data_IF_582076474644
#
_entry.id   IF_582076474644
#
_cell.length_a   1.000
_cell.length_b   1.000
_cell.length_c   1.000
_cell.angle_alpha   90.00
_cell.angle_beta   90.00
_cell.angle_gamma   90.00
#
_symmetry.space_group_name_H-M   'P 1'
#
loop_
_entity.id
_entity.type
_entity.pdbx_description
1 polymer ?
#
# COMPACT_ATOMS: atom_id res chain seq x y z
N UNK A 1 9.42 -7.22 -0.18
CA UNK A 1 8.28 -7.03 0.34
C UNK A 1 8.36 -6.36 2.30
N UNK A 2 7.48 -6.11 2.02
CA UNK A 2 7.15 -4.67 3.63
C UNK A 2 6.03 -5.59 4.64
N UNK A 3 6.49 -5.92 5.85
CA UNK A 3 5.23 -6.96 6.82
C UNK A 3 5.05 -5.76 7.46
N UNK A 4 3.34 -5.00 7.66
CA UNK A 4 2.46 -4.55 8.55
C UNK A 4 1.81 -4.71 9.34
N UNK A 5 2.16 -4.22 10.68
CA UNK A 5 1.60 -5.28 11.68
C UNK A 5 0.35 -3.86 12.03
N UNK A 6 -0.68 -5.01 12.27
CA UNK A 6 -2.06 -4.09 12.40
C UNK A 6 -2.81 -4.51 13.37
N UNK A 7 -3.47 -3.92 14.67
CA UNK A 7 -4.69 -4.62 15.25
C UNK A 7 -6.13 -4.51 14.46
N UNK A 8 -6.70 -5.11 14.81
CA UNK A 8 -8.25 -5.26 14.28
C UNK A 8 -8.68 -6.00 15.29
N UNK A 9 -10.35 -5.04 15.65
CA UNK A 9 -11.24 -5.53 16.56
C UNK A 9 -12.87 -6.57 15.59
N UNK A 10 -11.94 -6.81 14.16
CA UNK A 10 -12.76 -7.26 13.68
C UNK A 10 -12.66 -9.15 13.01
N UNK A 11 -13.15 -9.84 12.45
CA UNK A 11 -12.68 -10.70 11.49
C UNK A 11 -13.12 -10.50 10.04
N UNK A 12 -12.61 -11.42 9.25
CA UNK A 12 -12.89 -11.51 7.74
C UNK A 12 -12.30 -10.68 6.67
N UNK A 13 -12.95 -10.93 5.71
CA UNK A 13 -11.90 -10.89 4.47
C UNK A 13 -12.20 -8.79 4.08
N UNK A 14 -11.30 -8.52 4.22
CA UNK A 14 -11.23 -6.67 3.87
C UNK A 14 -10.35 -6.40 2.95
N UNK A 15 -10.81 -5.08 2.64
CA UNK A 15 -9.97 -4.16 1.01
C UNK A 15 -8.88 -3.78 2.18
N UNK A 16 -7.62 -3.57 2.05
CA UNK A 16 -6.53 -3.31 2.03
C UNK A 16 -6.13 -2.09 1.11
N UNK A 17 -6.35 -0.62 1.18
CA UNK A 17 -5.90 0.18 0.42
C UNK A 17 -4.41 0.61 0.84
N UNK A 18 -3.84 0.87 -0.47
CA UNK A 18 -2.36 1.87 0.04
C UNK A 18 -2.21 2.90 -0.53
N UNK A 19 -2.58 4.43 -0.20
CA UNK A 19 -2.37 5.45 -0.02
C UNK A 19 -1.00 6.38 0.08
N UNK A 20 -0.80 7.36 -0.62
CA UNK A 20 -0.09 8.16 -0.66
C UNK A 20 -0.07 8.92 0.84
N UNK A 21 1.10 10.14 0.75
CA UNK A 21 0.93 10.76 2.29
C UNK A 21 -0.36 11.79 2.56
N UNK A 22 -0.78 11.98 0.72
CA UNK A 22 -1.52 12.74 0.70
C UNK A 22 -2.82 12.13 1.09
N UNK A 23 -3.27 11.36 1.02
CA UNK A 23 -4.36 9.68 0.83
C UNK A 23 -4.71 9.38 -0.54
N UNK A 24 -3.61 9.69 -1.60
CA UNK A 24 -4.39 9.09 -2.65
C UNK A 24 -4.04 7.68 -2.85
N UNK A 25 -5.10 6.73 -3.24
CA UNK A 25 -4.97 5.27 -3.34
C UNK A 25 -4.17 5.18 -4.28
N UNK A 26 -3.39 4.42 -4.34
CA UNK A 26 -1.89 3.45 -5.74
C UNK A 26 -1.94 1.89 -5.10
N UNK A 27 -2.59 1.47 -4.48
CA UNK A 27 -2.83 -0.03 -4.85
C UNK A 27 -4.29 -0.36 -3.54
N UNK A 28 -4.55 -1.54 -4.12
CA UNK A 28 -5.84 -2.05 -3.36
C UNK A 28 -5.62 -3.54 -3.18
N UNK A 29 -6.06 -4.52 -2.32
CA UNK A 29 -6.38 -5.79 -2.47
C UNK A 29 -6.80 -6.05 -1.29
N UNK A 30 -7.70 -7.44 -1.20
CA UNK A 30 -7.81 -8.39 -0.26
C UNK A 30 -6.69 -8.99 0.70
N UNK A 31 -7.21 -9.24 2.08
CA UNK A 31 -6.59 -9.61 3.03
C UNK A 31 -8.05 -10.64 4.28
N UNK A 32 -7.75 -11.41 4.65
CA UNK A 32 -8.12 -12.15 5.82
C UNK A 32 -7.93 -11.66 6.95
N UNK A 33 -8.58 -10.91 7.46
CA UNK A 33 -8.04 -10.45 8.83
C UNK A 33 -8.56 -11.64 10.26
N UNK A 34 -8.02 -11.40 11.36
CA UNK A 34 -8.30 -12.38 12.62
C UNK A 34 -8.73 -10.96 13.71
N UNK A 35 -9.52 -11.57 14.71
CA UNK A 35 -8.97 -10.77 15.89
C UNK A 35 -7.94 -10.38 16.32
N UNK A 36 -7.54 -9.12 17.00
CA UNK A 36 -5.92 -9.14 17.34
C UNK A 36 -5.04 -8.76 17.12
N UNK A 37 -4.00 -8.89 16.08
CA UNK A 37 -2.68 -8.72 15.68
C UNK A 37 -2.88 -9.37 14.35
N UNK A 38 -2.30 -8.79 13.35
CA UNK A 38 -2.15 -9.26 12.01
C UNK A 38 -1.19 -8.50 11.84
N UNK A 39 -0.22 -9.55 10.54
CA UNK A 39 0.86 -8.60 10.22
C UNK A 39 0.34 -9.35 8.32
N UNK A 40 0.58 -8.46 7.85
CA UNK A 40 0.33 -7.80 6.17
C UNK A 40 1.13 -8.20 5.48
N UNK A 41 1.50 -8.50 4.87
CA UNK A 41 2.78 -8.70 3.80
C UNK A 41 2.70 -8.20 2.57
N UNK A 42 3.17 -6.57 2.12
CA UNK A 42 2.64 -5.91 1.20
C UNK A 42 3.86 -6.24 0.14
N UNK A 43 3.80 -6.58 -0.86
CA UNK A 43 4.89 -6.82 -2.14
C UNK A 43 5.73 -5.81 -2.57
N UNK A 44 4.96 -4.71 -2.57
CA UNK A 44 5.78 -3.21 -2.73
C UNK A 44 5.04 -2.87 -3.87
N UNK A 45 4.06 -3.98 -4.60
CA UNK A 45 4.11 -3.45 -6.37
C UNK A 45 2.09 -1.98 -6.20
N UNK A 46 2.26 -1.34 -6.97
CA UNK A 46 1.54 -0.78 -7.58
C UNK A 46 0.57 -0.79 -8.96
N UNK A 47 -0.60 -0.27 -8.49
CA UNK A 47 -1.22 -0.30 -9.94
C UNK A 47 -1.07 1.12 -10.78
N UNK A 48 -1.28 0.49 -12.43
CA UNK A 48 -1.08 1.73 -13.17
C UNK A 48 -1.55 3.21 -12.81
N UNK A 49 -2.31 3.35 -12.35
CA UNK A 49 -3.19 4.83 -11.98
C UNK A 49 -2.28 5.30 -10.96
N UNK A 50 -1.71 3.84 -10.17
CA UNK A 50 -0.93 4.87 -8.41
C UNK A 50 0.22 5.13 -8.88
N UNK A 51 1.14 4.29 -10.11
CA UNK A 51 1.85 5.47 -10.74
C UNK A 51 1.59 6.53 -11.14
N UNK A 52 0.84 6.73 -12.09
CA UNK A 52 0.60 8.01 -12.23
C UNK A 52 0.37 8.92 -11.41
N UNK A 53 -0.30 8.52 -9.98
CA UNK A 53 -0.27 9.51 -8.96
C UNK A 53 0.99 9.81 -8.55
N UNK A 54 1.78 8.85 -8.18
CA UNK A 54 3.19 9.16 -7.91
C UNK A 54 3.59 9.63 -8.90
N UNK A 55 4.16 10.03 -9.92
CA UNK A 55 4.91 10.63 -10.54
C UNK A 55 4.20 12.08 -11.18
N UNK A 56 3.23 12.08 -10.45
CA UNK A 56 2.28 13.67 -10.90
C UNK A 56 2.80 14.49 -9.40
N UNK A 57 2.33 13.89 -8.34
CA UNK A 57 2.96 14.08 -6.79
C UNK A 57 4.25 14.62 -6.96
N UNK A 58 5.36 13.74 -7.68
CA UNK A 58 6.38 13.98 -7.38
C UNK A 58 7.31 13.76 -8.88
N UNK A 59 7.35 14.84 -9.80
CA UNK A 59 8.15 14.81 -11.16
C UNK A 59 9.70 14.38 -11.25
N UNK A 60 9.94 14.65 -10.21
CA UNK A 60 11.53 14.46 -10.19
C UNK A 60 12.38 13.01 -9.83
N UNK A 61 10.48 11.53 -9.97
CA UNK A 61 11.17 10.31 -9.95
C UNK A 61 10.51 9.92 -11.37
N UNK A 62 11.04 8.76 -11.31
CA UNK A 62 10.07 7.82 -12.68
C UNK A 62 9.91 6.38 -12.12
N UNK A 63 9.14 5.83 -12.80
CA UNK A 63 8.69 4.75 -12.15
C UNK A 63 8.59 4.18 -13.22
N UNK A 64 9.61 2.72 -13.96
CA UNK A 64 9.48 1.65 -15.14
C UNK A 64 8.88 0.52 -14.45
N UNK A 65 8.24 0.17 -15.75
CA UNK A 65 7.95 -1.58 -15.38
C UNK A 65 9.17 -2.15 -15.38
N UNK A 66 9.16 -3.23 -14.17
CA UNK A 66 9.81 -4.42 -14.09
C UNK A 66 9.74 -5.57 -15.05
N UNK A 67 11.04 -6.28 -14.75
CA UNK A 67 10.76 -7.67 -15.98
C UNK A 67 9.64 -8.35 -15.73
N UNK A 68 8.96 -8.69 -14.69
CA UNK A 68 7.16 -9.02 -14.47
C UNK A 68 6.11 -8.71 -14.93
N UNK A 69 6.51 -7.19 -15.35
CA UNK A 69 5.56 -6.50 -15.93
C UNK A 69 4.73 -5.93 -15.22
N UNK A 70 5.09 -5.55 -13.34
CA UNK A 70 4.59 -5.03 -12.56
C UNK A 70 5.43 -3.45 -12.38
N UNK A 71 4.44 -2.82 -11.63
CA UNK A 71 5.10 -1.32 -11.24
C UNK A 71 5.40 -1.54 -9.76
N UNK A 72 6.45 -1.18 -9.14
CA UNK A 72 7.07 -0.93 -7.84
C UNK A 72 6.91 0.48 -7.04
N UNK A 73 6.43 0.45 -5.75
CA UNK A 73 6.48 1.66 -5.49
C UNK A 73 8.30 2.18 -4.91
N UNK A 74 8.26 3.33 -4.77
CA UNK A 74 9.57 3.87 -4.55
C UNK A 74 9.62 4.29 -3.16
N UNK A 75 10.72 4.47 -2.49
CA UNK A 75 10.91 4.60 -1.43
C UNK A 75 10.28 6.01 -0.64
N UNK A 76 9.69 6.21 0.67
CA UNK A 76 9.35 7.33 0.95
C UNK A 76 8.30 6.37 2.15
N UNK A 77 7.14 8.00 2.25
CA UNK A 77 6.67 7.82 3.53
C UNK A 77 4.95 7.30 2.97
N UNK A 78 3.96 6.43 3.11
CA UNK A 78 3.02 6.05 2.93
C UNK A 78 1.69 5.69 4.20
N UNK A 79 0.65 5.46 3.86
CA UNK A 79 -0.33 5.42 4.45
C UNK A 79 -1.18 3.65 4.04
N UNK A 80 -1.39 2.59 4.75
CA UNK A 80 -2.36 1.59 4.40
C UNK A 80 -3.81 1.68 5.48
N UNK A 81 -4.38 1.26 4.54
CA UNK A 81 -6.21 1.25 5.05
C UNK A 81 -7.16 0.51 5.19
N UNK A 82 -7.19 0.11 6.09
CA UNK A 82 -8.23 -1.28 6.43
C UNK A 82 -9.09 -0.62 7.32
N UNK A 83 -10.39 -1.29 6.77
CA UNK A 83 -11.69 -1.14 7.55
C UNK A 83 -11.73 0.31 8.15
N UNK A 84 -11.27 1.61 7.84
CA UNK A 84 -11.27 3.03 8.37
C UNK A 84 -10.29 3.26 8.94
N UNK A 85 -9.63 2.03 9.46
CA UNK A 85 -8.16 2.25 10.26
C UNK A 85 -7.24 2.60 9.28
N UNK A 86 -5.97 3.51 9.75
CA UNK A 86 -4.70 4.48 8.99
C UNK A 86 -4.01 4.34 9.37
N UNK A 87 -2.77 3.15 9.23
CA UNK A 87 -1.37 3.71 10.03
C UNK A 87 -0.56 3.59 9.01
N UNK A 88 0.25 4.55 9.31
CA UNK A 88 1.67 5.32 8.34
C UNK A 88 2.90 4.02 8.37
N UNK A 89 3.79 3.97 7.14
CA UNK A 89 4.34 2.77 7.13
C UNK A 89 5.96 3.37 6.20
N UNK A 90 6.88 3.16 6.46
CA UNK A 90 8.00 3.39 5.67
C UNK A 90 8.28 2.66 4.58
N UNK A 91 8.82 2.94 3.26
CA UNK A 91 8.94 1.98 2.17
C UNK A 91 10.89 2.47 2.49
N UNK A 92 11.69 2.01 2.52
CA UNK A 92 13.10 2.09 2.65
C UNK A 92 13.51 1.94 0.98
#
# INVERSE_FOLDING_TARGET
NTTIQLFSTVSGKKEVEILTESGKQIQSFYVNLDKGFNFIDYDLTIHEKGRKVILKENTAIDINKAKNDKYYIVKGNYIIKIDGVEKAFEVE
#
